data_IF_709931950089
#
_entry.id   IF_709931950089
#
_cell.length_a   1.000
_cell.length_b   1.000
_cell.length_c   1.000
_cell.angle_alpha   90.00
_cell.angle_beta   90.00
_cell.angle_gamma   90.00
#
_symmetry.space_group_name_H-M   'P 1'
#
loop_
_entity.id
_entity.type
_entity.pdbx_description
1 polymer ?
#
# COMPACT_ATOMS: atom_id res chain seq x y z
N UNK A 1 -16.48 5.87 6.13
CA UNK A 1 -15.19 6.45 6.77
C UNK A 1 -14.24 6.93 6.15
N UNK A 2 -13.88 8.26 5.98
CA UNK A 2 -12.51 8.46 5.11
C UNK A 2 -11.74 8.04 5.09
N UNK A 3 -11.13 7.90 4.25
CA UNK A 3 -9.59 6.82 4.09
C UNK A 3 -8.28 7.40 5.18
N UNK A 4 -8.12 9.18 5.33
CA UNK A 4 -7.78 9.58 6.12
C UNK A 4 -7.53 9.23 7.46
N UNK A 5 -8.56 8.67 8.26
CA UNK A 5 -8.94 8.10 9.41
C UNK A 5 -8.61 6.97 10.15
N UNK A 6 -8.11 6.23 9.02
CA UNK A 6 -7.64 5.14 9.31
C UNK A 6 -6.11 5.22 10.12
N UNK A 7 -5.84 4.28 10.82
CA UNK A 7 -4.21 4.14 11.54
C UNK A 7 -3.52 3.23 10.46
N UNK A 8 -2.78 4.44 9.67
CA UNK A 8 -1.91 3.66 8.85
C UNK A 8 -0.81 1.91 9.32
N UNK A 9 -0.85 2.42 10.28
CA UNK A 9 0.13 0.82 11.50
C UNK A 9 -1.16 -0.36 11.42
N UNK A 10 -2.07 -0.19 11.42
CA UNK A 10 -3.20 -1.01 10.95
C UNK A 10 -3.62 -1.59 9.72
N UNK A 11 -3.06 -1.45 8.45
CA UNK A 11 -3.15 -1.41 7.26
C UNK A 11 -2.13 -2.80 6.95
N UNK A 12 -2.59 -3.98 6.87
CA UNK A 12 -1.76 -4.96 6.47
C UNK A 12 -1.96 -5.42 4.85
N UNK A 13 -1.64 -6.98 4.82
CA UNK A 13 -1.84 -7.11 3.50
C UNK A 13 -3.04 -6.23 2.60
N UNK A 14 -2.80 -6.42 1.15
CA UNK A 14 -3.71 -6.38 0.42
C UNK A 14 -4.19 -7.08 -0.84
N UNK A 15 -5.27 -7.57 -1.30
CA UNK A 15 -5.84 -8.55 -1.67
C UNK A 15 -7.00 -7.54 -3.26
N UNK A 16 -6.86 -8.38 -4.31
CA UNK A 16 -7.91 -7.43 -5.18
C UNK A 16 -9.09 -8.55 -5.44
N UNK A 17 -9.95 -8.08 -4.98
CA UNK A 17 -11.52 -8.58 -5.20
C UNK A 17 -11.56 -8.59 -7.17
N UNK A 18 -12.28 -9.31 -7.65
CA UNK A 18 -12.38 -9.31 -8.84
C UNK A 18 -13.69 -9.98 -9.42
N UNK A 19 -14.57 -9.41 -9.73
CA UNK A 19 -16.04 -9.82 -10.06
C UNK A 19 -16.10 -11.59 -10.42
N UNK A 20 -16.86 -11.74 -10.02
CA UNK A 20 -17.11 -13.29 -10.47
C UNK A 20 -17.72 -12.72 -12.39
N UNK A 21 -16.68 -14.23 -13.27
CA UNK A 21 -17.10 -13.95 -14.21
C UNK A 21 -18.14 -15.12 -14.13
N UNK A 22 -19.02 -14.96 -15.44
CA UNK A 22 -19.90 -15.99 -15.75
C UNK A 22 -19.34 -17.67 -16.45
N UNK A 23 -19.66 -18.53 -15.25
CA UNK A 23 -18.81 -19.75 -16.26
C UNK A 23 -20.25 -20.05 -17.01
N UNK A 24 -19.24 -20.38 -18.52
CA UNK A 24 -19.92 -20.62 -19.59
C UNK A 24 -20.94 -22.61 -19.04
N UNK A 25 -20.60 -22.66 -18.26
CA UNK A 25 -20.82 -24.12 -18.14
C UNK A 25 -21.70 -23.77 -16.90
N UNK A 26 -22.57 -22.78 -16.30
CA UNK A 26 -23.02 -23.08 -15.34
C UNK A 26 -24.36 -21.88 -15.60
N UNK A 27 -25.09 -22.18 -16.55
CA UNK A 27 -26.21 -21.12 -16.91
C UNK A 27 -27.15 -20.33 -15.97
N UNK A 28 -26.95 -20.70 -14.87
CA UNK A 28 -27.80 -19.76 -13.44
C UNK A 28 -27.00 -18.71 -12.66
N UNK A 29 -25.41 -18.53 -13.07
CA UNK A 29 -24.82 -17.82 -12.19
C UNK A 29 -24.88 -16.46 -12.47
N UNK A 30 -25.30 -15.74 -11.69
CA UNK A 30 -25.52 -14.19 -12.14
C UNK A 30 -24.21 -13.69 -12.36
N UNK A 31 -24.16 -12.48 -13.47
CA UNK A 31 -23.46 -11.61 -13.91
C UNK A 31 -22.94 -10.35 -12.52
N UNK A 32 -21.59 -10.90 -11.77
CA UNK A 32 -21.63 -9.58 -10.96
C UNK A 32 -20.51 -8.31 -11.49
N UNK A 33 -20.79 -8.48 -12.95
CA UNK A 33 -19.52 -7.52 -13.26
C UNK A 33 -20.08 -5.82 -13.44
N UNK A 34 -21.45 -6.22 -13.44
CA UNK A 34 -22.24 -4.18 -13.29
C UNK A 34 -22.01 -3.98 -12.18
N UNK A 35 -23.06 -4.71 -11.15
CA UNK A 35 -22.83 -4.14 -9.84
C UNK A 35 -21.44 -3.86 -8.94
N UNK A 36 -20.51 -4.67 -9.56
CA UNK A 36 -19.38 -4.58 -9.56
C UNK A 36 -18.78 -3.40 -9.50
N UNK A 37 -18.90 -2.67 -10.87
CA UNK A 37 -18.13 -1.60 -11.05
C UNK A 37 -18.57 -0.79 -10.70
N UNK A 38 -20.20 -0.82 -10.53
CA UNK A 38 -21.15 0.97 -10.03
C UNK A 38 -20.31 0.82 -7.97
N UNK A 39 -20.07 -0.27 -7.73
CA UNK A 39 -19.44 -0.02 -6.19
C UNK A 39 -17.99 0.57 -6.13
N UNK A 40 -16.96 -0.07 -7.31
CA UNK A 40 -15.81 0.30 -7.18
C UNK A 40 -15.89 2.13 -8.00
N UNK A 41 -16.60 2.43 -8.58
CA UNK A 41 -16.87 3.45 -9.45
C UNK A 41 -17.09 4.38 -7.97
N UNK A 42 -17.99 4.16 -7.30
CA UNK A 42 -18.96 4.74 -6.10
C UNK A 42 -17.74 4.88 -5.21
N UNK A 43 -17.11 4.09 -4.73
CA UNK A 43 -15.88 4.11 -3.57
C UNK A 43 -14.84 4.94 -3.74
N UNK A 44 -14.35 4.82 -5.46
CA UNK A 44 -13.16 5.77 -6.11
C UNK A 44 -13.82 7.17 -6.29
N UNK A 45 -15.34 7.94 -6.22
CA UNK A 45 -15.42 8.84 -6.05
C UNK A 45 -15.50 9.41 -5.09
N UNK A 46 -16.11 8.43 -3.89
CA UNK A 46 -16.47 8.91 -2.27
C UNK A 46 -15.26 9.41 -1.53
N UNK A 47 -14.15 8.85 -2.20
CA UNK A 47 -12.89 8.97 -1.32
C UNK A 47 -13.07 8.32 0.43
N UNK A 48 -13.99 7.56 0.44
CA UNK A 48 -14.31 6.78 1.52
C UNK A 48 -13.76 5.07 1.02
N UNK A 49 -13.82 4.39 2.54
CA UNK A 49 -13.57 3.23 3.19
C UNK A 49 -14.92 2.38 3.62
N UNK A 50 -15.07 1.05 3.16
CA UNK A 50 -15.86 0.18 3.87
C UNK A 50 -15.20 -0.73 4.94
N UNK A 51 -15.68 -0.45 6.33
CA UNK A 51 -14.91 -1.78 7.08
C UNK A 51 -15.68 -3.19 7.29
N UNK A 52 -15.51 -4.37 6.67
CA UNK A 52 -15.96 -5.18 6.61
C UNK A 52 -14.91 -6.06 7.30
N UNK A 53 -15.46 -7.55 7.81
CA UNK A 53 -15.58 -8.58 8.14
C UNK A 53 -15.34 -9.83 7.34
N UNK A 54 -14.34 -10.67 7.15
CA UNK A 54 -14.43 -11.78 6.19
C UNK A 54 -13.78 -12.83 7.03
N UNK A 55 -13.97 -13.55 6.33
CA UNK A 55 -13.43 -15.22 6.47
C UNK A 55 -12.23 -16.15 5.64
N UNK A 56 -10.99 -16.29 5.93
CA UNK A 56 -10.00 -16.45 4.78
C UNK A 56 -9.30 -17.95 5.54
N UNK A 57 -9.27 -18.42 5.17
CA UNK A 57 -8.32 -19.94 5.29
C UNK A 57 -8.88 -20.39 6.77
N UNK A 58 -10.44 -20.44 6.65
CA UNK A 58 -10.80 -20.95 9.01
C UNK A 58 -10.55 -19.83 9.29
N UNK A 59 -9.93 -18.32 9.69
CA UNK A 59 -10.09 -17.60 10.41
C UNK A 59 -10.86 -15.76 10.18
N UNK A 60 -11.61 -15.90 11.02
CA UNK A 60 -12.30 -14.69 10.84
C UNK A 60 -10.88 -13.46 11.01
N UNK A 61 -11.11 -12.38 9.71
CA UNK A 61 -10.69 -10.83 9.79
C UNK A 61 -11.40 -10.61 9.93
N UNK A 62 -10.82 -9.08 9.83
CA UNK A 62 -11.77 -7.50 9.48
C UNK A 62 -10.14 -6.82 8.56
N UNK A 63 -11.41 -6.50 7.78
CA UNK A 63 -10.60 -5.31 6.54
C UNK A 63 -11.27 -3.98 6.29
N UNK A 64 -10.83 -3.60 5.42
CA UNK A 64 -11.48 -2.26 4.57
C UNK A 64 -11.20 -2.82 3.20
N UNK A 65 -12.43 -2.17 2.05
CA UNK A 65 -12.66 -2.44 0.74
C UNK A 65 -12.40 -0.58 0.45
N UNK A 66 -11.88 -0.44 -0.37
CA UNK A 66 -11.31 0.57 -1.26
C UNK A 66 -11.60 0.77 -2.52
N UNK A 67 -11.11 1.64 -3.98
CA UNK A 67 -10.66 1.57 -4.88
C UNK A 67 -9.90 2.12 -5.74
N UNK A 68 -9.48 1.41 -6.53
CA UNK A 68 -8.62 2.42 -7.56
C UNK A 68 -8.59 2.19 -8.59
N UNK A 69 -9.00 2.75 -9.71
CA UNK A 69 -8.04 2.31 -11.06
C UNK A 69 -9.63 1.65 -11.76
N UNK A 70 -10.90 1.28 -10.65
CA UNK A 70 -12.15 0.86 -11.32
C UNK A 70 -11.59 -0.78 -10.32
N UNK A 71 -10.86 -1.17 -9.46
CA UNK A 71 -10.84 -2.53 -8.78
C UNK A 71 -11.12 -2.14 -7.47
N UNK A 72 -11.55 -2.46 -7.13
CA UNK A 72 -11.93 -3.09 -5.44
C UNK A 72 -10.61 -3.73 -4.82
N UNK A 73 -10.12 -3.22 -3.79
CA UNK A 73 -8.93 -3.92 -2.91
C UNK A 73 -9.75 -3.36 -1.34
N UNK A 74 -9.39 -5.21 -0.97
CA UNK A 74 -9.02 -5.39 0.25
C UNK A 74 -7.99 -5.30 1.09
N UNK A 75 -7.93 -4.55 2.08
CA UNK A 75 -7.04 -4.09 2.89
C UNK A 75 -6.95 -5.15 4.28
N UNK A 76 -6.22 -5.71 4.63
CA UNK A 76 -6.28 -6.50 6.22
C UNK A 76 -6.28 -5.32 6.64
N UNK A 77 -6.85 -5.42 7.89
CA UNK A 77 -6.80 -4.68 9.59
C UNK A 77 -6.50 -5.38 10.68
N UNK A 78 -5.59 -4.75 11.09
CA UNK A 78 -4.79 -5.84 12.16
C UNK A 78 -5.87 -5.33 13.48
N UNK A 79 -5.80 -6.14 14.28
CA UNK A 79 -6.56 -5.51 15.50
C UNK A 79 -5.63 -4.90 16.43
N UNK A 80 -5.91 -4.32 17.35
CA UNK A 80 -5.31 -3.14 17.64
C UNK A 80 -4.39 -3.79 18.71
N UNK A 81 -5.00 -5.00 19.34
CA UNK A 81 -4.39 -6.03 20.20
C UNK A 81 -2.77 -6.36 19.75
N UNK A 82 -2.98 -6.77 18.35
CA UNK A 82 -1.64 -6.72 17.52
C UNK A 82 -1.08 -6.07 17.63
N UNK A 83 -1.31 -4.67 17.72
CA UNK A 83 -0.16 -3.65 17.25
C UNK A 83 0.87 -3.37 18.06
N UNK A 84 1.68 -3.69 17.65
CA UNK A 84 3.07 -3.08 19.08
C UNK A 84 3.47 -1.65 19.28
N UNK A 85 3.01 -1.22 19.72
CA UNK A 85 2.78 0.26 20.54
C UNK A 85 4.41 0.28 20.72
N UNK A 86 4.63 1.88 20.44
CA UNK A 86 5.88 2.61 20.74
C UNK A 86 6.07 2.99 22.24
N UNK A 87 5.99 2.01 23.39
CA UNK A 87 6.34 2.61 24.61
C UNK A 87 6.99 4.10 24.97
N UNK A 88 8.22 4.02 24.28
CA UNK A 88 9.02 5.05 23.70
C UNK A 88 8.91 6.18 23.36
N UNK A 89 7.82 7.18 23.72
CA UNK A 89 7.66 8.31 22.72
C UNK A 89 8.79 9.67 23.37
N UNK A 90 9.58 9.75 22.57
CA UNK A 90 10.79 10.90 22.32
C UNK A 90 9.94 12.46 23.19
N UNK A 91 10.49 12.51 24.14
CA UNK A 91 10.25 14.09 24.55
C UNK A 91 10.99 14.77 24.65
N UNK A 92 10.56 15.69 23.92
CA UNK A 92 12.14 17.27 23.60
C UNK A 92 11.02 18.39 23.52
N UNK A 93 11.27 19.36 24.12
CA UNK A 93 10.72 20.86 23.88
C UNK A 93 11.14 21.12 22.41
N UNK A 94 10.66 21.09 21.35
CA UNK A 94 10.71 21.51 20.07
C UNK A 94 10.20 23.09 20.14
N UNK A 95 11.25 24.09 19.50
CA UNK A 95 11.18 25.32 19.34
C UNK A 95 10.29 25.27 18.23
N UNK A 96 9.16 26.44 17.74
CA UNK A 96 8.61 26.51 17.10
C UNK A 96 9.60 26.40 15.34
N UNK A 97 10.82 27.55 15.90
CA UNK A 97 11.83 27.61 14.21
C UNK A 97 11.91 26.50 14.13
N UNK A 98 12.14 25.29 14.64
CA UNK A 98 12.80 24.38 14.47
C UNK A 98 11.90 23.00 13.67
N UNK A 99 10.59 23.27 13.85
CA UNK A 99 9.60 22.45 13.01
C UNK A 99 9.11 23.15 12.02
N UNK A 100 9.42 24.62 11.84
CA UNK A 100 9.81 25.35 10.90
C UNK A 100 10.54 25.00 9.42
N UNK A 101 11.81 24.94 10.14
CA UNK A 101 12.90 24.74 9.14
C UNK A 101 12.34 23.09 8.74
N UNK A 102 12.19 22.59 9.52
CA UNK A 102 12.00 20.84 9.38
C UNK A 102 11.27 20.68 8.13
N UNK A 103 9.93 21.59 8.66
CA UNK A 103 9.10 21.50 7.42
C UNK A 103 9.23 21.70 5.90
N UNK A 104 9.92 23.65 6.19
CA UNK A 104 10.57 23.51 4.83
C UNK A 104 11.58 22.63 4.17
N UNK A 105 12.55 22.00 4.74
CA UNK A 105 13.30 20.81 4.44
C UNK A 105 11.93 19.67 3.76
N UNK A 106 11.05 19.56 4.47
CA UNK A 106 10.39 18.14 3.69
C UNK A 106 9.57 18.70 2.39
N UNK A 107 9.20 20.45 2.22
CA UNK A 107 8.53 20.80 1.21
C UNK A 107 9.89 20.92 0.16
N UNK A 108 11.20 21.09 0.04
CA UNK A 108 11.80 21.06 -0.17
C UNK A 108 12.47 19.41 -1.19
N UNK A 109 12.11 18.85 -0.43
CA UNK A 109 12.39 17.51 -1.15
C UNK A 109 11.59 16.98 -2.24
N UNK A 110 12.30 16.30 -3.32
CA UNK A 110 11.77 16.30 -4.81
C UNK A 110 10.46 15.15 -4.43
N UNK A 111 9.35 15.62 -4.80
CA UNK A 111 8.72 14.19 -4.95
C UNK A 111 9.11 13.04 -6.25
N UNK A 112 8.72 11.82 -5.43
CA UNK A 112 9.42 10.82 -6.15
C UNK A 112 8.20 9.83 -6.47
N UNK A 113 8.36 9.76 -8.09
CA UNK A 113 6.90 9.06 -8.82
C UNK A 113 7.23 7.52 -8.38
N UNK A 114 6.75 6.89 -7.75
CA UNK A 114 7.29 5.63 -7.18
C UNK A 114 6.71 4.46 -8.54
N UNK A 115 5.97 5.60 -9.65
CA UNK A 115 5.83 4.24 -10.62
C UNK A 115 7.36 4.25 -11.57
N UNK A 116 7.93 5.06 -11.40
CA UNK A 116 9.23 5.25 -12.42
C UNK A 116 10.61 4.31 -11.45
N UNK A 117 10.57 4.11 -10.07
CA UNK A 117 11.17 3.60 -9.31
C UNK A 117 11.46 2.00 -9.57
N UNK A 118 12.75 1.90 -10.27
CA UNK A 118 13.03 0.63 -10.94
C UNK A 118 13.72 -0.71 -9.48
N UNK A 119 12.84 -1.67 -10.12
CA UNK A 119 14.09 -2.98 -8.66
C UNK A 119 15.15 -3.37 -9.65
N UNK A 120 16.30 -2.63 -9.30
CA UNK A 120 17.84 -2.93 -10.05
C UNK A 120 17.73 -4.25 -10.11
N UNK A 121 17.47 -5.10 -9.10
CA UNK A 121 17.60 -6.70 -8.87
C UNK A 121 17.11 -7.25 -9.65
N UNK A 122 15.21 -6.96 -9.72
CA UNK A 122 14.29 -7.43 -10.91
C UNK A 122 15.22 -7.24 -11.99
N UNK A 123 15.55 -6.48 -12.74
CA UNK A 123 16.08 -5.73 -13.79
C UNK A 123 17.54 -6.90 -14.18
N UNK A 124 18.05 -6.24 -13.15
CA UNK A 124 19.76 -7.80 -13.34
C UNK A 124 19.22 -9.02 -13.66
N UNK A 125 18.38 -9.64 -13.31
CA UNK A 125 17.95 -10.94 -13.31
C UNK A 125 17.42 -11.19 -14.91
N UNK A 126 16.63 -10.03 -15.28
CA UNK A 126 15.72 -10.26 -16.71
C UNK A 126 17.28 -9.77 -17.76
N UNK A 127 18.10 -9.02 -17.29
CA UNK A 127 19.04 -8.82 -18.14
C UNK A 127 20.13 -10.29 -18.34
N UNK A 128 20.46 -10.97 -17.11
CA UNK A 128 20.92 -12.14 -17.34
C UNK A 128 20.45 -13.11 -18.35
N UNK A 129 19.42 -13.28 -17.74
CA UNK A 129 17.99 -14.39 -18.51
C UNK A 129 17.95 -14.15 -20.00
N UNK A 130 18.39 -12.28 -20.42
CA UNK A 130 18.27 -11.95 -21.98
C UNK A 130 19.77 -12.47 -22.60
N UNK A 131 20.74 -13.12 -21.76
CA UNK A 131 22.49 -13.56 -22.37
C UNK A 131 22.83 -12.08 -22.19
N UNK A 132 22.09 -11.54 -21.33
CA UNK A 132 23.09 -9.65 -21.31
C UNK A 132 23.95 -9.78 -19.99
N UNK A 133 25.25 -9.14 -19.85
CA UNK A 133 26.26 -9.10 -18.68
C UNK A 133 25.01 -8.08 -18.07
N UNK A 134 24.71 -8.16 -16.61
CA UNK A 134 24.03 -6.74 -15.85
C UNK A 134 24.86 -6.26 -15.42
N UNK A 135 24.68 -4.41 -15.39
CA UNK A 135 25.73 -3.66 -15.12
C UNK A 135 25.55 -3.91 -13.42
N UNK A 136 27.04 -4.47 -13.40
CA UNK A 136 27.62 -4.54 -11.19
C UNK A 136 27.26 -3.09 -10.65
N UNK A 137 26.04 -3.55 -10.01
CA UNK A 137 25.60 -2.44 -9.03
C UNK A 137 25.93 -2.52 -8.05
N UNK A 138 27.18 -2.09 -8.32
CA UNK A 138 27.94 -1.43 -7.26
C UNK A 138 27.22 -0.97 -5.53
N UNK A 139 27.07 -1.66 -4.55
CA UNK A 139 26.30 -1.32 -3.51
C UNK A 139 27.29 -0.27 -2.75
N UNK A 140 27.26 0.87 -3.12
CA UNK A 140 27.66 1.87 -2.20
C UNK A 140 27.95 1.65 -0.51
N UNK A 141 28.07 0.64 -0.02
CA UNK A 141 28.01 -0.08 1.13
C UNK A 141 28.32 1.46 2.05
N UNK A 142 29.33 2.69 1.60
CA UNK A 142 29.97 3.18 2.22
C UNK A 142 28.88 4.65 2.13
N UNK A 143 27.86 4.68 1.42
CA UNK A 143 26.83 5.75 1.55
C UNK A 143 26.51 6.16 2.87
N UNK A 144 26.21 4.72 3.88
CA UNK A 144 25.20 4.69 5.06
C UNK A 144 26.38 5.60 6.12
N UNK A 145 27.87 5.12 5.94
CA UNK A 145 28.78 5.64 6.99
C UNK A 145 28.63 6.92 6.69
N UNK A 146 28.49 7.83 5.91
CA UNK A 146 28.72 8.65 5.47
C UNK A 146 27.81 9.77 6.26
N UNK A 147 26.33 9.69 6.75
CA UNK A 147 25.55 9.96 7.59
C UNK A 147 25.89 9.81 9.42
N UNK A 148 26.75 9.13 9.62
CA UNK A 148 27.32 8.99 11.15
C UNK A 148 28.07 9.89 11.51
N UNK A 149 29.04 10.49 10.90
CA UNK A 149 30.31 11.27 11.26
C UNK A 149 29.82 12.56 11.24
#
# INVERSE_FOLDING_TARGET
>A
MPYDQIDIRTIGEGYYILPRKLDPKKKNSPDSTQPYCAIAKALEQSGKVIQIKYTLSGKEKQGILTAQNGIIILKNVVYDEQLRLCDEEPKFELKPVDVKKARNFIEALKQVDFTTVENKYTKAIEQLLAGKVPEIIESRASDGMAFFE
#
